data_IF_024239206278
#
_entry.id   IF_024239206278
#
_cell.length_a   1.000
_cell.length_b   1.000
_cell.length_c   1.000
_cell.angle_alpha   90.00
_cell.angle_beta   90.00
_cell.angle_gamma   90.00
#
_symmetry.space_group_name_H-M   'P 1'
#
loop_
_entity.id
_entity.type
_entity.pdbx_description
1 polymer ?
#
# COMPACT_ATOMS: atom_id res chain seq x y z
N UNK A 1 -15.82 16.36 -49.20
CA UNK A 1 -14.88 15.43 -49.79
C UNK A 1 -14.14 15.68 -48.79
N UNK A 2 -13.12 14.34 -48.45
CA UNK A 2 -12.56 13.94 -47.79
C UNK A 2 -11.84 15.06 -46.43
N UNK A 3 -11.40 14.28 -45.46
CA UNK A 3 -10.75 13.35 -44.89
C UNK A 3 -11.06 12.30 -43.77
N UNK A 4 -11.09 10.83 -44.25
CA UNK A 4 -11.00 10.20 -43.47
C UNK A 4 -9.84 9.83 -42.92
N UNK A 5 -9.27 9.37 -41.64
CA UNK A 5 -8.05 8.87 -41.35
C UNK A 5 -7.45 9.56 -40.17
N UNK A 6 -7.68 9.19 -39.01
CA UNK A 6 -7.09 8.67 -37.43
C UNK A 6 -7.51 7.52 -37.23
N UNK A 7 -7.55 6.31 -37.49
CA UNK A 7 -7.57 5.09 -37.21
C UNK A 7 -7.02 5.01 -35.88
N UNK A 8 -7.80 3.96 -34.73
CA UNK A 8 -6.96 3.66 -33.73
C UNK A 8 -6.32 4.26 -32.70
N UNK A 9 -6.96 5.18 -32.09
CA UNK A 9 -6.36 5.04 -30.36
C UNK A 9 -6.58 3.94 -29.47
N UNK A 10 -5.72 2.52 -30.02
CA UNK A 10 -5.97 1.64 -29.19
C UNK A 10 -6.14 2.23 -27.42
N UNK A 11 -7.14 2.42 -26.69
CA UNK A 11 -7.22 2.19 -25.60
C UNK A 11 -6.62 1.05 -25.13
N UNK A 12 -5.85 0.94 -24.93
CA UNK A 12 -4.92 0.01 -23.82
C UNK A 12 -5.08 0.54 -22.51
N UNK A 13 -6.27 0.28 -22.35
CA UNK A 13 -6.68 0.26 -20.57
C UNK A 13 -5.04 -0.66 -19.88
N UNK A 14 -4.36 -0.31 -19.42
CA UNK A 14 -3.22 -1.26 -18.68
C UNK A 14 -3.27 0.07 -17.35
N UNK A 15 -3.35 0.87 -17.04
CA UNK A 15 -3.41 1.27 -15.73
C UNK A 15 -4.83 2.26 -15.46
N UNK A 16 -5.72 1.69 -14.83
CA UNK A 16 -7.18 2.33 -14.01
C UNK A 16 -6.19 3.70 -12.99
N UNK A 17 -5.79 4.69 -13.45
CA UNK A 17 -4.85 5.59 -12.34
C UNK A 17 -5.88 5.36 -10.70
N UNK A 18 -4.95 4.69 -9.61
CA UNK A 18 -5.16 4.58 -8.61
C UNK A 18 -5.90 5.09 -7.70
N UNK A 19 -7.12 4.85 -7.78
CA UNK A 19 -8.17 5.78 -6.94
C UNK A 19 -7.64 6.16 -5.68
N UNK A 20 -7.72 7.65 -5.41
CA UNK A 20 -7.02 8.26 -4.43
C UNK A 20 -8.06 8.00 -3.28
N UNK A 21 -7.29 7.71 -2.30
CA UNK A 21 -8.14 7.13 -0.90
C UNK A 21 -8.15 8.86 -0.21
N UNK A 22 -8.92 9.20 0.26
CA UNK A 22 -9.46 10.37 1.12
C UNK A 22 -9.45 9.83 2.51
N UNK A 23 -7.67 9.80 2.90
CA UNK A 23 -7.18 9.98 4.01
C UNK A 23 -6.49 10.87 5.05
N UNK A 24 -6.67 12.01 4.42
CA UNK A 24 -6.15 12.93 4.86
C UNK A 24 -6.07 12.91 6.53
N UNK A 25 -7.59 12.88 6.99
CA UNK A 25 -8.45 13.55 8.39
C UNK A 25 -7.69 12.24 9.13
N UNK A 26 -7.38 10.95 8.95
CA UNK A 26 -7.60 9.60 9.40
C UNK A 26 -5.78 9.95 10.02
N UNK A 27 -4.98 10.20 8.52
CA UNK A 27 -3.30 10.79 9.00
C UNK A 27 -2.73 11.53 9.94
N UNK A 28 -3.74 12.64 9.73
CA UNK A 28 -3.76 14.25 10.61
C UNK A 28 -3.74 13.39 12.03
N UNK A 29 -4.56 12.61 12.12
CA UNK A 29 -5.50 12.27 13.77
C UNK A 29 -4.52 10.86 14.02
N UNK A 30 -3.66 10.52 13.25
CA UNK A 30 -2.97 8.60 14.05
C UNK A 30 -1.34 8.76 13.62
N UNK A 31 -1.22 9.97 13.05
CA UNK A 31 0.22 9.67 12.58
C UNK A 31 1.56 10.07 13.77
N UNK A 32 0.85 11.10 14.79
CA UNK A 32 1.89 10.80 15.95
C UNK A 32 2.34 9.50 16.35
N UNK A 33 0.91 8.65 16.68
CA UNK A 33 0.56 7.30 17.69
C UNK A 33 0.94 6.48 16.83
N UNK A 34 0.51 6.02 15.81
CA UNK A 34 0.54 4.98 14.66
C UNK A 34 1.52 5.06 14.17
N UNK A 35 2.71 4.73 14.46
CA UNK A 35 4.18 4.63 13.43
C UNK A 35 5.64 3.87 13.91
N UNK A 36 6.77 4.67 13.80
CA UNK A 36 7.43 3.66 14.36
C UNK A 36 7.51 3.53 16.11
N UNK A 37 7.38 4.77 16.84
CA UNK A 37 7.11 4.75 18.35
C UNK A 37 6.32 3.60 18.63
N UNK A 38 5.24 3.02 17.66
CA UNK A 38 4.32 1.95 18.02
C UNK A 38 4.44 0.59 17.87
N UNK A 39 5.23 1.06 16.87
CA UNK A 39 5.47 -0.08 15.94
C UNK A 39 6.00 -2.04 17.20
N UNK A 40 5.17 -2.58 16.88
CA UNK A 40 5.50 -4.23 17.56
C UNK A 40 5.48 -5.64 16.53
N UNK A 41 6.72 -5.85 16.80
CA UNK A 41 6.71 -7.04 15.88
C UNK A 41 8.04 -8.75 16.35
N UNK A 42 7.47 -9.54 16.39
CA UNK A 42 9.19 -10.41 16.51
C UNK A 42 10.13 -11.01 15.53
N UNK A 43 11.10 -11.17 15.92
CA UNK A 43 12.17 -11.80 15.13
C UNK A 43 11.94 -13.27 14.91
N UNK A 44 11.57 -13.39 13.69
CA UNK A 44 11.87 -14.97 13.67
C UNK A 44 12.98 -15.53 13.10
N UNK A 45 13.54 -14.47 11.95
CA UNK A 45 15.13 -15.23 11.32
C UNK A 45 15.77 -13.98 10.83
N UNK A 46 17.15 -14.13 10.82
CA UNK A 46 18.14 -13.36 9.98
C UNK A 46 18.93 -14.33 8.82
N UNK A 47 18.76 -13.77 7.49
CA UNK A 47 19.53 -14.60 6.71
C UNK A 47 20.20 -13.67 5.95
N UNK A 48 21.39 -13.57 5.75
CA UNK A 48 22.51 -12.74 4.72
C UNK A 48 22.39 -14.07 3.87
N UNK A 49 22.89 -12.90 2.70
CA UNK A 49 22.83 -13.71 1.60
C UNK A 49 23.58 -12.68 0.76
N UNK A 50 24.35 -12.85 -0.39
CA UNK A 50 25.67 -11.83 -0.69
C UNK A 50 24.79 -10.74 -1.16
N UNK A 51 24.05 -10.57 -1.97
CA UNK A 51 23.14 -9.61 -1.87
C UNK A 51 22.15 -8.75 -1.22
N UNK A 52 21.40 -9.27 -0.21
CA UNK A 52 20.58 -8.79 0.63
C UNK A 52 20.74 -9.77 2.23
N UNK A 53 19.99 -9.40 3.18
CA UNK A 53 19.91 -9.60 4.29
C UNK A 53 18.09 -9.78 4.35
N UNK A 54 17.58 -11.24 4.11
CA UNK A 54 16.39 -11.90 4.49
C UNK A 54 15.88 -11.52 6.52
N UNK A 55 14.99 -10.47 6.48
CA UNK A 55 14.50 -10.23 8.08
C UNK A 55 13.14 -10.94 7.98
N UNK A 56 13.15 -11.98 8.43
CA UNK A 56 11.43 -12.62 8.49
C UNK A 56 10.97 -12.26 10.06
N UNK A 57 9.53 -11.39 10.09
CA UNK A 57 9.32 -11.31 11.41
C UNK A 57 7.72 -11.89 11.44
N UNK A 58 7.21 -11.92 12.66
CA UNK A 58 5.94 -12.26 13.08
C UNK A 58 5.12 -10.51 13.17
N UNK A 59 4.18 -10.22 12.91
CA UNK A 59 3.34 -8.80 13.13
C UNK A 59 2.30 -8.67 13.88
N UNK A 60 2.19 -9.94 14.36
CA UNK A 60 0.54 -9.93 15.14
C UNK A 60 -0.53 -10.30 14.10
N UNK A 61 -2.05 -10.31 14.41
CA UNK A 61 -2.88 -10.52 13.90
C UNK A 61 -3.37 -8.42 13.93
N UNK A 62 -4.73 -8.69 12.95
CA UNK A 62 -5.44 -7.14 12.73
C UNK A 62 -6.32 -7.40 14.09
N UNK A 63 -6.10 -5.86 14.55
CA UNK A 63 -6.71 -5.97 15.51
C UNK A 63 -8.33 -6.17 15.17
N UNK A 64 -9.11 -5.95 16.04
CA UNK A 64 -11.07 -5.81 16.29
C UNK A 64 -11.53 -5.36 15.64
N UNK A 65 -12.23 -5.16 14.54
CA UNK A 65 -13.31 -3.95 14.48
C UNK A 65 -13.89 -3.53 15.68
N UNK A 66 -14.04 -2.28 15.52
CA UNK A 66 -14.72 -1.55 16.62
C UNK A 66 -16.05 -2.23 16.53
N UNK A 67 -16.76 -2.16 17.85
CA UNK A 67 -18.39 -2.60 17.61
C UNK A 67 -18.67 -1.38 16.67
N UNK A 68 -19.77 -1.12 15.77
CA UNK A 68 -20.52 0.00 15.92
C UNK A 68 -21.85 -0.47 16.58
N UNK A 69 -21.76 0.83 17.57
CA UNK A 69 -23.30 0.50 17.56
C UNK A 69 -24.19 1.38 16.44
#
# INVERSE_FOLDING_TARGET
MAAHLLSGLVKRDNITSHLKFNKIQNTKNTMRRDGISSLTYRLVQVKRFPLYTNISVEIGKPPPRPFKG
#
